data_IF_780938766459
#
_entry.id   IF_780938766459
#
_cell.length_a   1.000
_cell.length_b   1.000
_cell.length_c   1.000
_cell.angle_alpha   90.00
_cell.angle_beta   90.00
_cell.angle_gamma   90.00
#
_symmetry.space_group_name_H-M   'P 1'
#
loop_
_entity.id
_entity.type
_entity.pdbx_description
1 polymer ?
#
# COMPACT_ATOMS: atom_id res chain seq x y z
N UNK A 1 16.08 -12.77 16.21
CA UNK A 1 14.74 -12.89 16.25
C UNK A 1 14.58 -14.08 15.09
N UNK A 2 14.43 -15.39 14.47
CA UNK A 2 14.60 -16.30 13.98
C UNK A 2 13.61 -16.23 12.50
N UNK A 3 13.85 -15.69 11.69
CA UNK A 3 12.65 -15.90 10.51
C UNK A 3 12.97 -17.20 9.62
N UNK A 4 11.81 -18.05 9.47
CA UNK A 4 12.18 -18.82 8.50
C UNK A 4 12.46 -18.78 6.58
N UNK A 5 13.15 -19.61 5.98
CA UNK A 5 13.86 -19.19 4.96
C UNK A 5 12.32 -19.18 3.77
N UNK A 6 11.28 -20.07 4.45
CA UNK A 6 10.13 -19.87 3.35
C UNK A 6 9.35 -18.56 3.82
N UNK A 7 9.62 -18.24 4.72
CA UNK A 7 8.74 -17.20 4.92
C UNK A 7 9.62 -15.96 4.14
N UNK A 8 10.43 -15.86 4.88
CA UNK A 8 11.59 -14.59 3.95
C UNK A 8 11.41 -14.78 2.23
N UNK A 9 11.27 -15.95 1.85
CA UNK A 9 11.32 -15.75 0.41
C UNK A 9 9.93 -15.31 0.13
N UNK A 10 8.63 -15.89 0.46
CA UNK A 10 7.68 -15.27 0.59
C UNK A 10 7.40 -13.57 0.78
N UNK A 11 7.88 -12.71 1.68
CA UNK A 11 7.49 -11.52 1.74
C UNK A 11 8.95 -10.98 0.71
N UNK A 12 9.88 -11.29 0.17
CA UNK A 12 10.84 -11.45 -1.23
C UNK A 12 9.93 -11.28 -2.50
N UNK A 13 9.63 -12.01 -2.58
CA UNK A 13 7.68 -12.02 -3.82
C UNK A 13 7.14 -11.07 -3.47
N UNK A 14 6.27 -11.08 -2.44
CA UNK A 14 5.11 -9.32 -2.03
C UNK A 14 5.82 -8.37 -2.66
N UNK A 15 7.54 -8.44 -1.65
CA UNK A 15 8.03 -6.92 -2.42
C UNK A 15 8.47 -7.06 -3.47
N UNK A 16 8.85 -8.15 -4.87
CA UNK A 16 9.01 -8.01 -6.13
C UNK A 16 7.67 -7.28 -6.72
N UNK A 17 6.71 -8.12 -6.23
CA UNK A 17 5.16 -8.06 -6.63
C UNK A 17 4.95 -6.51 -6.29
N UNK A 18 5.14 -5.81 -5.25
CA UNK A 18 4.83 -4.32 -5.21
C UNK A 18 5.68 -3.57 -6.14
N UNK A 19 7.01 -3.70 -5.86
CA UNK A 19 7.73 -3.43 -7.05
C UNK A 19 7.39 -3.05 -8.60
N UNK A 20 6.95 -4.28 -9.02
CA UNK A 20 6.50 -4.30 -10.28
C UNK A 20 4.91 -3.59 -10.48
N UNK A 21 4.24 -3.64 -9.66
CA UNK A 21 3.09 -2.31 -9.37
C UNK A 21 3.55 -1.19 -9.55
N UNK A 22 4.37 -0.26 -8.62
CA UNK A 22 5.12 0.30 -8.22
C UNK A 22 5.41 1.10 -9.64
N UNK A 23 6.20 0.09 -9.91
CA UNK A 23 7.08 0.72 -11.64
C UNK A 23 6.27 1.04 -12.70
N UNK A 24 4.99 0.25 -13.08
CA UNK A 24 4.08 0.47 -13.91
C UNK A 24 3.32 1.51 -13.37
N UNK A 25 3.05 1.72 -11.88
CA UNK A 25 1.92 2.94 -11.44
C UNK A 25 2.72 4.54 -12.04
N UNK A 26 3.98 4.59 -12.09
CA UNK A 26 5.05 5.54 -12.15
C UNK A 26 4.82 6.14 -13.36
N UNK A 27 3.80 5.15 -14.67
CA UNK A 27 3.94 5.39 -15.86
C UNK A 27 2.57 6.32 -16.23
N UNK A 28 1.43 6.09 -15.14
CA UNK A 28 0.07 6.28 -15.06
C UNK A 28 0.56 8.14 -14.98
N UNK A 29 -0.05 8.76 -15.86
CA UNK A 29 -0.36 10.26 -15.69
C UNK A 29 -1.56 10.38 -14.78
N UNK A 30 -0.87 11.11 -13.65
CA UNK A 30 -1.98 11.63 -12.56
C UNK A 30 -2.68 13.17 -13.02
N UNK A 31 -4.08 13.55 -13.23
CA UNK A 31 -4.56 14.68 -13.39
C UNK A 31 -4.50 15.55 -12.62
N UNK A 32 -3.02 15.65 -11.78
CA UNK A 32 -3.30 16.49 -10.60
C UNK A 32 -1.42 17.54 -10.66
N UNK A 33 -1.55 18.53 -10.50
CA UNK A 33 -0.42 19.06 -11.23
C UNK A 33 0.49 19.36 -10.14
N UNK A 34 0.77 17.99 -9.15
CA UNK A 34 1.83 17.88 -8.38
C UNK A 34 2.61 16.57 -8.29
N UNK A 35 3.61 16.95 -8.94
CA UNK A 35 4.46 16.23 -9.73
C UNK A 35 5.02 15.25 -8.28
N UNK A 36 4.79 13.73 -8.83
CA UNK A 36 5.07 12.72 -7.66
C UNK A 36 4.28 12.15 -6.60
N UNK A 37 3.02 12.62 -6.97
CA UNK A 37 2.22 12.28 -6.45
C UNK A 37 0.96 10.72 -6.84
N UNK A 38 1.26 9.61 -6.27
CA UNK A 38 0.93 8.16 -6.77
C UNK A 38 -0.60 7.89 -6.24
N UNK A 39 -1.64 7.12 -7.25
CA UNK A 39 -2.95 6.93 -6.76
C UNK A 39 -2.73 5.56 -5.57
N UNK A 40 -1.83 5.18 -5.05
CA UNK A 40 -0.91 4.14 -4.40
C UNK A 40 -1.23 2.40 -4.54
N UNK A 41 -1.48 2.49 -6.28
CA UNK A 41 -1.61 0.95 -6.53
C UNK A 41 -0.85 -0.61 -5.43
N UNK A 42 0.59 -0.06 -5.52
CA UNK A 42 1.43 -0.76 -5.04
C UNK A 42 0.57 -1.37 -3.25
N UNK A 43 -0.04 -0.25 -2.49
CA UNK A 43 -0.54 -0.67 -1.23
C UNK A 43 -1.65 -1.66 -1.70
N UNK A 44 -2.39 -2.61 -2.80
CA UNK A 44 -2.83 -3.87 -2.73
C UNK A 44 -2.01 -4.93 -2.00
N UNK A 45 -0.91 -5.03 -2.09
CA UNK A 45 0.27 -6.24 -1.83
C UNK A 45 0.12 -5.86 -0.03
N UNK A 46 0.37 -4.85 0.08
CA UNK A 46 0.56 -4.51 1.99
C UNK A 46 -0.99 -4.77 2.09
N UNK A 47 -1.90 -4.52 1.24
CA UNK A 47 -3.42 -5.17 1.73
C UNK A 47 -3.40 -6.65 2.08
N UNK A 48 -3.19 -7.33 1.03
CA UNK A 48 -3.17 -8.61 0.89
C UNK A 48 -2.34 -9.09 1.79
N UNK A 49 -0.98 -8.67 2.17
CA UNK A 49 -0.06 -9.25 3.21
C UNK A 49 -0.56 -9.28 4.55
N UNK A 50 -1.43 -8.05 4.94
CA UNK A 50 -1.97 -7.54 5.77
C UNK A 50 -3.08 -8.98 6.36
N UNK A 51 -4.07 -9.01 5.69
CA UNK A 51 -4.94 -10.03 5.33
C UNK A 51 -4.92 -11.64 5.15
N UNK A 52 -3.57 -11.78 4.55
CA UNK A 52 -3.51 -13.41 4.45
C UNK A 52 -3.12 -14.28 5.37
N UNK A 53 -4.04 -15.30 5.36
CA UNK A 53 -3.58 -16.13 6.42
C UNK A 53 -3.36 -17.45 5.39
N UNK A 54 -2.12 -17.96 5.76
CA UNK A 54 -1.69 -19.27 5.66
C UNK A 54 -3.01 -20.37 6.23
N UNK A 55 -3.34 -21.21 5.16
CA UNK A 55 -3.62 -22.24 5.30
C UNK A 55 -2.99 -23.62 6.23
N UNK A 56 -3.74 -24.56 6.69
CA UNK A 56 -2.73 -25.17 7.43
C UNK A 56 -2.20 -26.72 7.36
N UNK A 57 -1.89 -26.89 5.58
CA UNK A 57 -0.67 -27.22 4.76
C UNK A 57 0.60 -26.06 4.17
N UNK A 58 0.39 -25.35 4.40
CA UNK A 58 1.22 -24.25 4.13
C UNK A 58 1.98 -23.78 5.30
N UNK A 59 3.50 -24.44 5.49
CA UNK A 59 4.61 -24.01 5.93
C UNK A 59 4.67 -22.63 6.02
N UNK A 60 4.09 -21.59 5.58
CA UNK A 60 4.22 -20.25 5.82
C UNK A 60 3.71 -19.66 7.27
N UNK A 61 4.36 -19.39 7.57
CA UNK A 61 3.89 -18.62 9.30
C UNK A 61 3.28 -17.32 8.36
N UNK A 62 2.26 -17.19 9.87
CA UNK A 62 1.34 -16.28 9.03
C UNK A 62 2.10 -14.93 9.39
N UNK A 63 2.02 -13.79 8.42
CA UNK A 63 2.60 -12.37 8.50
C UNK A 63 1.98 -11.66 9.43
N UNK A 64 2.78 -11.25 10.72
CA UNK A 64 2.70 -10.46 11.74
C UNK A 64 2.71 -8.73 11.17
N UNK A 65 2.11 -7.71 11.73
CA UNK A 65 2.00 -6.70 11.38
C UNK A 65 3.29 -6.18 10.56
N UNK A 66 3.97 -6.40 11.64
CA UNK A 66 5.96 -5.88 11.62
C UNK A 66 6.36 -6.80 10.55
N UNK A 67 5.57 -7.77 9.91
CA UNK A 67 6.30 -8.07 8.47
C UNK A 67 5.89 -7.44 7.44
N UNK A 68 5.00 -6.78 7.80
CA UNK A 68 4.19 -6.39 6.14
C UNK A 68 4.58 -4.70 6.80
N UNK A 69 4.50 -4.40 7.48
CA UNK A 69 5.43 -2.65 7.74
C UNK A 69 6.73 -3.31 6.88
N UNK A 70 7.42 -4.14 7.51
CA UNK A 70 8.89 -4.51 6.71
C UNK A 70 8.37 -4.33 5.13
N UNK A 71 7.80 -5.36 4.57
CA UNK A 71 6.99 -5.30 2.96
C UNK A 71 7.05 -3.78 2.97
N UNK A 72 6.35 -3.34 3.42
CA UNK A 72 5.89 -1.59 2.90
C UNK A 72 7.20 -1.06 2.81
N UNK A 73 8.20 -1.04 4.00
CA UNK A 73 9.97 0.14 3.69
C UNK A 73 10.42 -0.46 3.13
N UNK A 74 10.52 -1.81 2.76
CA UNK A 74 11.59 -2.59 1.61
C UNK A 74 11.21 -1.97 0.14
N UNK A 75 9.57 -2.13 0.08
CA UNK A 75 9.15 -1.65 -1.43
C UNK A 75 9.62 0.03 -1.21
N UNK A 76 9.24 0.42 -0.29
CA UNK A 76 9.08 2.17 -0.74
C UNK A 76 11.12 2.75 -0.87
N UNK A 77 11.82 2.25 -0.08
CA UNK A 77 13.01 2.09 -0.39
C UNK A 77 13.91 1.49 -1.49
N UNK A 78 13.45 0.50 -1.58
CA UNK A 78 14.12 -0.36 -3.47
C UNK A 78 13.17 0.57 -4.19
N UNK A 79 11.94 1.17 -4.34
CA UNK A 79 11.34 2.16 -5.44
C UNK A 79 11.96 3.04 -5.38
N UNK A 80 12.80 3.47 -4.42
CA UNK A 80 13.14 4.98 -4.24
C UNK A 80 14.89 4.73 -5.20
N UNK A 81 15.39 3.42 -5.06
CA UNK A 81 16.08 3.26 -5.22
C UNK A 81 16.51 3.41 -6.84
N UNK A 82 15.49 2.68 -7.27
CA UNK A 82 14.96 2.03 -8.73
C UNK A 82 14.60 3.87 -9.73
N UNK A 83 13.80 4.55 -9.16
CA UNK A 83 13.52 5.55 -10.02
C UNK A 83 14.40 6.86 -9.78
N UNK A 84 15.36 6.67 -9.04
CA UNK A 84 16.29 7.80 -8.32
C UNK A 84 15.78 8.81 -7.90
N UNK A 85 14.00 9.39 -7.84
CA UNK A 85 13.41 10.12 -7.24
C UNK A 85 13.07 10.55 -5.54
N UNK A 86 13.92 11.57 -5.10
CA UNK A 86 13.67 11.84 -4.08
C UNK A 86 12.93 12.63 -3.34
N UNK A 87 12.00 13.04 -3.66
CA UNK A 87 10.36 13.74 -4.17
C UNK A 87 9.20 12.51 -3.46
N UNK A 88 9.39 12.15 -4.52
CA UNK A 88 8.92 10.85 -4.78
C UNK A 88 8.81 9.35 -3.64
N UNK A 89 9.92 9.71 -2.74
CA UNK A 89 10.27 9.00 -1.86
C UNK A 89 9.53 9.22 -0.80
N UNK A 90 9.99 11.00 -0.57
CA UNK A 90 9.28 11.32 0.37
C UNK A 90 7.48 11.31 0.72
N UNK A 91 6.68 10.92 -0.41
CA UNK A 91 5.28 11.02 -0.69
C UNK A 91 5.22 10.01 -0.33
N UNK A 92 6.23 8.47 -1.21
CA UNK A 92 5.75 6.93 -0.58
C UNK A 92 5.96 6.98 1.17
N UNK A 93 6.66 7.52 1.55
CA UNK A 93 7.16 7.35 2.93
C UNK A 93 5.88 7.87 3.84
N UNK A 94 5.39 8.79 3.46
CA UNK A 94 4.30 9.87 4.53
C UNK A 94 3.08 9.52 4.21
N UNK A 95 2.45 9.23 2.95
CA UNK A 95 1.62 8.16 2.38
C UNK A 95 1.56 6.73 2.48
N UNK A 96 2.45 5.96 2.46
CA UNK A 96 2.64 4.74 3.09
C UNK A 96 2.51 4.53 4.20
N UNK A 97 3.06 5.63 5.50
CA UNK A 97 2.76 5.30 7.04
C UNK A 97 1.27 5.57 7.32
N UNK A 98 0.82 6.69 7.01
CA UNK A 98 -0.43 6.69 7.34
C UNK A 98 -1.09 5.58 6.64
N UNK A 99 -1.28 5.12 5.32
CA UNK A 99 -2.12 4.76 4.84
C UNK A 99 -2.24 3.26 5.71
N UNK A 100 -1.21 2.89 5.85
CA UNK A 100 -0.95 1.29 6.69
C UNK A 100 -1.25 1.54 8.19
N UNK A 101 -1.17 2.73 8.85
CA UNK A 101 -1.51 2.86 10.11
C UNK A 101 -3.15 2.46 9.90
N UNK A 102 -3.83 3.02 9.10
CA UNK A 102 -5.24 3.49 9.12
C UNK A 102 -5.65 2.25 8.78
N UNK A 103 -4.91 1.07 7.89
CA UNK A 103 -6.01 -0.43 7.64
C UNK A 103 -5.12 -1.18 8.69
N UNK A 104 -4.15 -1.49 9.83
CA UNK A 104 -4.20 -1.98 10.45
C UNK A 104 -4.99 -1.54 11.64
N UNK A 105 -5.78 -0.09 11.70
CA UNK A 105 -6.37 0.12 13.00
C UNK A 105 -7.90 -0.47 11.91
N UNK A 106 -8.29 0.26 10.67
CA UNK A 106 -9.51 -0.72 10.73
C UNK A 106 -9.77 -2.42 10.37
N UNK A 107 -8.70 -2.79 10.47
CA UNK A 107 -8.52 -4.15 10.24
C UNK A 107 -9.11 -4.74 11.60
N UNK A 108 -9.14 -4.12 12.59
CA UNK A 108 -9.59 -4.29 14.01
C UNK A 108 -11.39 -4.86 13.85
N UNK A 109 -12.02 -3.68 13.14
CA UNK A 109 -13.42 -3.50 12.80
C UNK A 109 -14.49 -4.25 11.61
N UNK A 110 -13.18 -5.05 11.14
CA UNK A 110 -13.77 -5.54 9.69
C UNK A 110 -13.51 -7.21 9.83
N UNK A 111 -14.73 -7.50 8.33
CA UNK A 111 -14.62 -8.78 8.32
C UNK A 111 -13.70 -9.03 6.97
N UNK A 112 -13.54 -10.60 6.89
CA UNK A 112 -12.70 -10.87 5.73
C UNK A 112 -13.54 -10.22 4.62
N UNK A 113 -14.53 -10.54 4.59
CA UNK A 113 -15.07 -9.97 3.36
C UNK A 113 -15.59 -8.20 3.05
N UNK A 114 -14.95 -7.58 3.88
CA UNK A 114 -14.50 -6.26 3.69
C UNK A 114 -13.26 -5.32 3.61
N UNK A 115 -12.23 -6.29 3.13
CA UNK A 115 -11.06 -5.98 2.76
C UNK A 115 -11.45 -4.14 1.61
N UNK A 116 -11.97 -4.61 0.58
CA UNK A 116 -12.33 -3.39 -0.28
C UNK A 116 -12.27 -2.10 0.92
N UNK A 117 -13.19 -2.04 1.82
CA UNK A 117 -13.07 -0.90 2.70
C UNK A 117 -12.07 -0.29 3.37
N UNK A 118 -11.65 -1.30 3.82
CA UNK A 118 -10.29 -1.06 4.32
C UNK A 118 -8.96 -0.13 3.18
N UNK A 119 -9.16 -0.77 2.52
CA UNK A 119 -8.58 -0.49 1.11
C UNK A 119 -8.87 0.70 0.65
N UNK A 120 -10.23 1.04 0.69
CA UNK A 120 -10.48 2.83 0.41
C UNK A 120 -9.97 3.78 1.73
N UNK A 121 -9.71 3.36 2.79
CA UNK A 121 -9.70 4.49 4.00
C UNK A 121 -8.39 4.56 3.82
N UNK A 122 -7.60 2.99 3.59
CA UNK A 122 -6.01 3.45 3.41
C UNK A 122 -5.55 4.49 2.44
N UNK A 123 -5.86 4.16 1.59
CA UNK A 123 -5.93 5.13 0.86
C UNK A 123 -6.24 6.91 0.65
N UNK A 124 -6.98 7.20 1.37
CA UNK A 124 -7.49 8.61 1.94
C UNK A 124 -6.85 8.84 2.33
N UNK A 125 -5.71 8.08 3.87
CA UNK A 125 -4.87 8.43 4.76
C UNK A 125 -3.55 8.41 3.84
N UNK A 126 -3.61 7.44 2.48
CA UNK A 126 -2.48 7.84 2.25
C UNK A 126 -2.11 8.94 1.16
N UNK A 127 -3.48 9.58 0.32
CA UNK A 127 -3.43 10.69 -0.29
C UNK A 127 -3.12 11.96 0.86
N UNK A 128 -3.99 11.91 2.15
CA UNK A 128 -3.84 13.16 3.13
C UNK A 128 -1.94 13.45 3.66
N UNK A 129 -1.57 11.84 3.42
CA UNK A 129 -0.05 11.75 3.68
C UNK A 129 0.92 12.87 2.30
N UNK A 130 0.91 12.12 1.20
CA UNK A 130 1.30 12.96 0.11
C UNK A 130 0.91 13.83 0.48
N UNK A 131 -0.49 15.16 0.26
CA UNK A 131 -0.44 16.41 0.15
C UNK A 131 0.05 16.88 1.66
N UNK A 132 0.29 16.68 2.85
CA UNK A 132 1.00 16.52 4.28
C UNK A 132 2.84 17.59 3.47
N UNK A 133 3.03 16.51 2.83
CA UNK A 133 4.50 16.17 2.43
C UNK A 133 4.29 17.82 1.18
N UNK A 134 3.16 17.40 0.13
CA UNK A 134 3.59 18.17 -0.39
C UNK A 134 3.24 19.51 -0.25
N UNK A 135 2.62 20.09 0.54
CA UNK A 135 2.87 21.04 1.30
C UNK A 135 4.13 21.64 1.98
N UNK A 136 4.47 21.01 2.70
CA UNK A 136 5.74 20.68 3.35
C UNK A 136 7.20 21.05 2.62
N UNK A 137 7.10 20.25 1.27
CA UNK A 137 8.14 20.88 0.55
C UNK A 137 8.01 22.09 -0.17
N UNK A 138 6.88 22.44 -0.51
CA UNK A 138 6.68 23.68 -1.16
C UNK A 138 6.09 25.05 -0.44
N UNK A 139 6.20 25.03 1.00
CA UNK A 139 5.58 25.90 1.73
C UNK A 139 4.49 26.73 0.90
N UNK A 140 3.64 26.07 0.35
CA UNK A 140 2.31 26.35 -0.28
C UNK A 140 1.20 25.97 -0.17
N UNK A 141 0.49 26.33 1.59
CA UNK A 141 -0.64 25.39 1.85
C UNK A 141 -2.37 25.37 1.11
N UNK A 142 -2.00 26.18 -0.35
CA UNK A 142 -2.86 26.24 -1.17
C UNK A 142 -3.78 24.61 -1.67
N UNK A 143 -2.12 23.87 -1.84
CA UNK A 143 -2.16 22.70 -2.35
C UNK A 143 -3.03 22.03 -1.64
N UNK A 144 -3.85 22.06 -0.37
CA UNK A 144 -4.83 21.48 0.17
C UNK A 144 -6.07 21.34 -0.50
N UNK A 145 -6.26 22.33 -1.18
CA UNK A 145 -7.03 22.66 -2.41
C UNK A 145 -7.68 21.03 -3.12
N UNK A 146 -6.43 20.62 -3.40
CA UNK A 146 -6.17 18.80 -4.13
C UNK A 146 -6.76 18.14 -3.71
N UNK A 147 -6.95 18.15 -2.15
CA UNK A 147 -7.29 16.81 -1.30
C UNK A 147 -8.66 16.52 -1.16
N UNK A 148 -9.80 17.09 -1.91
CA UNK A 148 -11.12 16.46 -2.25
C UNK A 148 -11.09 15.52 -3.02
N UNK A 149 -10.70 16.18 -4.04
CA UNK A 149 -10.79 15.23 -5.52
C UNK A 149 -9.59 13.93 -4.93
N UNK A 150 -8.43 14.31 -4.59
CA UNK A 150 -7.58 12.84 -4.25
C UNK A 150 -8.13 12.28 -3.12
N UNK A 151 -8.90 12.37 -2.55
CA UNK A 151 -9.84 11.50 -1.40
C UNK A 151 -10.98 10.77 -2.40
N UNK A 152 -12.13 11.45 -3.27
CA UNK A 152 -12.39 10.66 -4.43
C UNK A 152 -11.68 9.93 -5.16
N UNK A 153 -10.81 9.80 -5.81
CA UNK A 153 -9.70 9.05 -6.57
C UNK A 153 -9.00 8.23 -5.44
N UNK A 154 -8.76 8.23 -4.32
CA UNK A 154 -8.80 7.60 -3.19
C UNK A 154 -9.55 6.21 -2.94
N UNK A 155 -10.52 6.94 -3.08
CA UNK A 155 -11.58 5.76 -2.57
C UNK A 155 -11.68 4.90 -3.83
N UNK A 156 -11.79 5.60 -4.99
CA UNK A 156 -11.87 4.42 -6.00
C UNK A 156 -11.11 3.77 -6.09
N UNK A 157 -9.62 4.05 -6.03
CA UNK A 157 -8.26 3.20 -6.47
C UNK A 157 -8.24 2.52 -4.82
N UNK A 158 -8.66 2.92 -3.95
CA UNK A 158 -8.47 2.11 -2.39
C UNK A 158 -9.67 0.75 -2.80
N UNK A 159 -10.81 1.13 -3.28
CA UNK A 159 -11.92 -0.03 -3.48
C UNK A 159 -11.40 -0.50 -4.47
N UNK A 160 -10.80 -0.90 -5.78
CA UNK A 160 -10.44 -1.38 -6.42
C UNK A 160 -9.30 -2.67 -5.68
N UNK A 161 -7.96 -1.54 -5.46
CA UNK A 161 -6.60 -2.54 -4.57
C UNK A 161 -7.50 -3.49 -3.76
N UNK A 162 -8.36 -3.04 -2.85
CA UNK A 162 -9.04 -3.97 -2.07
C UNK A 162 -9.99 -4.84 -2.27
N UNK A 163 -10.30 -4.93 -3.28
CA UNK A 163 -10.83 -5.85 -4.44
C UNK A 163 -10.34 -6.88 -4.74
N UNK A 164 -8.97 -6.42 -5.19
CA UNK A 164 -7.92 -7.28 -6.06
C UNK A 164 -7.32 -7.63 -4.90
N UNK A 165 -6.93 -7.41 -3.64
CA UNK A 165 -6.51 -8.37 -2.71
C UNK A 165 -7.89 -9.53 -2.05
N UNK A 166 -9.00 -9.04 -2.04
CA UNK A 166 -10.07 -10.00 -1.63
C UNK A 166 -10.05 -11.03 -2.21
N UNK A 167 -10.13 -10.79 -3.60
CA UNK A 167 -9.64 -11.71 -4.80
C UNK A 167 -8.99 -12.69 -4.37
N UNK A 168 -7.88 -12.14 -4.25
CA UNK A 168 -6.63 -13.01 -4.16
C UNK A 168 -6.63 -14.05 -3.00
N UNK A 169 -7.05 -13.18 -2.04
CA UNK A 169 -6.91 -14.43 -0.67
C UNK A 169 -7.90 -14.80 -0.64
N UNK A 170 -9.17 -14.80 -1.60
CA UNK A 170 -10.33 -16.04 -1.54
C UNK A 170 -9.37 -16.99 -2.23
N UNK A 171 -8.77 -16.63 -3.47
CA UNK A 171 -8.38 -17.73 -5.04
C UNK A 171 -6.99 -18.96 -4.03
N UNK A 172 -6.90 -17.98 -3.64
CA UNK A 172 -5.45 -18.71 -2.45
C UNK A 172 -6.48 -19.91 -1.29
N UNK A 173 -7.31 -19.46 -1.03
CA UNK A 173 -7.66 -20.30 -0.04
C UNK A 173 -8.81 -21.30 -0.09
N UNK A 174 -9.70 -21.20 -1.64
CA UNK A 174 -10.02 -22.38 -2.04
C UNK A 174 -9.20 -23.34 -2.82
N UNK A 175 -7.98 -23.02 -2.91
CA UNK A 175 -6.84 -24.21 -3.55
C UNK A 175 -5.79 -24.41 -2.64
N UNK A 176 -5.85 -24.29 -1.00
CA UNK A 176 -5.47 -24.32 -0.03
C UNK A 176 -6.07 -25.42 0.92
#
# INVERSE_FOLDING_TARGET
MYIPVKKLAFMATLIAIALAIFTIEAQIPVPIPIPGVKLGLANAVTLFALFFKSGKERDVEKLTVANVFMILICRIVLGAMFTGRVVSFMYSIAGGILGFSAQVLMKQFVSHKQIWAVGAVGAIFHNIGQIAVAIFLTGAPVIAVYLPILIIVGIFTGIITGLAAQFSIKRLEEIS
#
